data_IF_465423180454
#
_entry.id   IF_465423180454
#
_cell.length_a   1.000
_cell.length_b   1.000
_cell.length_c   1.000
_cell.angle_alpha   90.00
_cell.angle_beta   90.00
_cell.angle_gamma   90.00
#
_symmetry.space_group_name_H-M   'P 1'
#
loop_
_entity.id
_entity.type
_entity.pdbx_description
1 polymer ?
#
# COMPACT_ATOMS: atom_id res chain seq x y z
N UNK A 1 7.02 7.61 -1.40
CA UNK A 1 7.26 8.92 -0.97
C UNK A 1 7.93 9.46 -2.20
N UNK A 2 8.34 11.11 -2.02
CA UNK A 2 9.29 11.52 -3.19
C UNK A 2 10.67 10.74 -3.07
N UNK A 3 11.65 10.43 -4.16
CA UNK A 3 12.71 9.76 -4.66
C UNK A 3 12.21 8.44 -4.82
N UNK A 4 10.79 7.66 -4.65
CA UNK A 4 10.87 6.60 -4.60
C UNK A 4 10.50 5.77 -5.94
N UNK A 5 10.97 4.63 -6.13
CA UNK A 5 10.77 3.88 -7.52
C UNK A 5 9.54 3.31 -7.87
N UNK A 6 9.20 2.85 -9.01
CA UNK A 6 8.02 1.71 -8.81
C UNK A 6 8.51 1.18 -10.10
N UNK A 7 7.78 -0.04 -9.78
CA UNK A 7 7.54 -0.97 -10.69
C UNK A 7 6.41 -1.60 -11.89
N UNK A 8 6.73 -1.89 -12.79
CA UNK A 8 5.55 -2.91 -13.41
C UNK A 8 5.06 -4.25 -13.74
N UNK A 9 4.31 -4.22 -14.12
CA UNK A 9 3.89 -6.04 -14.27
C UNK A 9 3.63 -5.97 -15.62
N UNK A 10 4.03 -6.93 -16.45
CA UNK A 10 4.11 -7.04 -17.79
C UNK A 10 3.14 -8.58 -18.17
N UNK A 11 1.79 -8.53 -18.09
CA UNK A 11 1.06 -10.58 -17.98
C UNK A 11 1.37 -11.06 -19.68
N UNK A 12 2.09 -12.57 -18.95
CA UNK A 12 2.85 -13.10 -20.75
C UNK A 12 2.59 -13.28 -21.64
N UNK A 13 0.64 -12.85 -22.19
CA UNK A 13 0.50 -12.78 -23.02
C UNK A 13 0.46 -11.47 -23.98
N UNK A 14 0.70 -10.63 -23.47
CA UNK A 14 1.77 -9.24 -24.08
C UNK A 14 3.08 -9.53 -24.03
N UNK A 15 3.78 -10.11 -23.39
CA UNK A 15 5.21 -10.02 -23.36
C UNK A 15 6.49 -10.04 -24.51
N UNK A 16 5.21 -10.91 -25.44
CA UNK A 16 5.80 -10.69 -27.18
C UNK A 16 5.44 -10.03 -28.24
N UNK A 17 4.10 -8.88 -27.91
CA UNK A 17 3.43 -8.44 -28.22
C UNK A 17 3.66 -7.10 -29.00
N UNK A 18 3.65 -6.74 -30.30
CA UNK A 18 4.50 -5.80 -30.73
C UNK A 18 3.28 -4.73 -29.94
N UNK A 19 2.77 -3.85 -29.25
CA UNK A 19 2.55 -2.68 -28.82
C UNK A 19 2.91 -1.19 -29.07
N UNK A 20 2.33 -0.17 -28.85
CA UNK A 20 3.22 1.05 -28.72
C UNK A 20 3.24 1.05 -27.93
N UNK A 21 4.78 1.62 -28.08
CA UNK A 21 5.48 2.15 -26.78
C UNK A 21 6.69 3.00 -27.53
N UNK A 22 6.88 3.69 -25.86
CA UNK A 22 8.88 4.55 -25.96
C UNK A 22 9.39 3.74 -26.05
N UNK A 23 10.56 3.65 -27.09
CA UNK A 23 11.35 2.72 -27.99
C UNK A 23 12.83 3.56 -26.66
N UNK A 24 13.02 2.81 -25.94
CA UNK A 24 14.44 3.16 -25.09
C UNK A 24 15.53 2.07 -25.32
N UNK A 25 16.71 2.47 -25.24
CA UNK A 25 17.72 1.67 -25.44
C UNK A 25 18.30 1.10 -24.35
N UNK A 26 17.44 0.76 -22.92
CA UNK A 26 17.64 -0.29 -22.25
C UNK A 26 16.62 -1.47 -22.03
N UNK A 27 15.79 -0.96 -22.74
CA UNK A 27 14.70 -2.09 -23.32
C UNK A 27 15.11 -2.77 -24.40
N UNK A 28 16.01 -1.99 -25.20
CA UNK A 28 15.95 -2.93 -26.55
C UNK A 28 17.15 -4.51 -25.71
N UNK A 29 16.95 -5.52 -26.88
CA UNK A 29 17.85 -6.33 -26.58
C UNK A 29 19.46 -6.51 -26.24
N UNK A 30 19.96 -7.06 -25.56
CA UNK A 30 21.58 -6.96 -25.12
C UNK A 30 21.94 -7.29 -26.15
N UNK A 31 21.56 -8.43 -27.35
CA UNK A 31 23.07 -8.55 -28.11
C UNK A 31 23.29 -7.84 -28.88
N UNK A 32 22.31 -6.61 -29.55
CA UNK A 32 22.27 -5.93 -30.25
C UNK A 32 22.24 -4.43 -30.15
N UNK A 33 22.28 -3.98 -28.89
CA UNK A 33 21.70 -3.01 -27.77
C UNK A 33 22.72 -1.98 -28.43
N UNK A 34 23.98 -1.92 -28.39
CA UNK A 34 25.32 -1.07 -28.89
C UNK A 34 25.11 -1.07 -30.26
N UNK A 35 24.78 -1.76 -31.29
CA UNK A 35 24.93 -1.85 -32.37
C UNK A 35 24.33 -0.37 -33.28
N UNK A 36 23.58 0.09 -32.13
CA UNK A 36 22.75 1.45 -32.97
C UNK A 36 22.29 1.07 -34.31
N UNK A 37 21.32 0.02 -34.63
CA UNK A 37 20.58 -0.04 -35.53
C UNK A 37 19.49 1.00 -35.59
N UNK A 38 19.01 0.99 -36.75
CA UNK A 38 18.07 1.54 -37.06
C UNK A 38 16.54 1.45 -36.65
N UNK A 39 16.35 -0.19 -36.14
CA UNK A 39 15.24 -0.82 -35.70
C UNK A 39 15.59 -0.96 -34.49
N UNK A 40 14.38 -0.53 -33.57
CA UNK A 40 14.17 -1.31 -32.17
C UNK A 40 13.68 -2.34 -31.84
N UNK A 41 14.33 -3.33 -31.30
CA UNK A 41 13.80 -5.12 -31.17
C UNK A 41 13.78 -4.82 -29.51
N UNK A 42 12.47 -4.78 -28.67
CA UNK A 42 12.20 -4.65 -27.25
C UNK A 42 12.60 -6.66 -27.06
N UNK A 43 13.19 -6.20 -25.90
CA UNK A 43 13.09 -7.44 -24.72
C UNK A 43 12.03 -8.02 -24.30
N UNK A 44 11.49 -9.30 -24.40
CA UNK A 44 10.04 -9.99 -23.97
C UNK A 44 10.24 -9.46 -22.35
N UNK A 45 8.81 -9.24 -22.60
CA UNK A 45 8.12 -8.47 -20.77
C UNK A 45 8.72 -7.57 -20.24
N UNK A 46 8.35 -7.30 -18.99
CA UNK A 46 8.43 -5.47 -18.73
C UNK A 46 10.08 -4.94 -19.22
N UNK A 47 11.05 -5.94 -19.29
CA UNK A 47 12.11 -5.02 -19.70
C UNK A 47 12.16 -4.53 -20.42
N UNK A 48 11.70 -5.24 -22.07
CA UNK A 48 11.46 -4.26 -22.84
C UNK A 48 10.27 -2.85 -23.00
N UNK A 49 10.02 -2.44 -21.67
CA UNK A 49 9.20 -1.36 -21.35
C UNK A 49 10.43 0.17 -20.77
N UNK A 50 11.73 -0.61 -20.41
CA UNK A 50 12.76 0.00 -19.42
C UNK A 50 13.14 1.40 -20.71
N UNK A 51 13.06 2.75 -20.40
CA UNK A 51 13.65 3.82 -21.37
C UNK A 51 15.06 3.90 -21.43
N UNK A 52 15.46 3.76 -19.92
CA UNK A 52 17.15 4.07 -19.55
C UNK A 52 17.44 3.40 -18.42
N UNK A 53 19.03 3.79 -18.07
CA UNK A 53 19.36 3.37 -17.03
C UNK A 53 18.70 3.36 -15.77
N UNK A 54 18.12 2.48 -14.61
CA UNK A 54 17.69 1.95 -13.45
C UNK A 54 18.23 3.34 -12.28
N UNK A 55 17.49 3.82 -11.60
CA UNK A 55 17.87 4.78 -10.78
C UNK A 55 18.62 3.46 -9.79
N UNK A 56 19.72 2.79 -9.78
CA UNK A 56 20.36 2.50 -8.76
C UNK A 56 20.22 2.83 -7.05
N UNK A 57 20.68 3.91 -6.73
CA UNK A 57 20.31 4.67 -5.48
C UNK A 57 19.12 4.45 -4.47
N UNK A 58 17.91 4.75 -5.81
CA UNK A 58 16.56 4.76 -5.57
C UNK A 58 16.00 3.12 -5.37
N UNK A 59 16.83 2.06 -6.07
CA UNK A 59 16.67 0.48 -6.09
C UNK A 59 17.14 -0.38 -4.80
N UNK A 60 18.15 0.23 -4.73
CA UNK A 60 19.18 -0.49 -3.27
C UNK A 60 17.87 -0.28 -1.69
N UNK A 61 17.45 0.68 -1.49
CA UNK A 61 16.37 0.29 -0.42
C UNK A 61 14.90 -0.46 -0.55
N UNK A 62 14.87 -0.11 -1.74
CA UNK A 62 13.76 -1.52 -2.03
C UNK A 62 14.11 -2.55 -2.56
N UNK A 63 15.34 -3.06 -2.56
CA UNK A 63 15.79 -4.66 -2.49
C UNK A 63 15.57 -4.50 -1.15
N UNK A 64 16.52 -3.95 -0.14
CA UNK A 64 16.73 -4.12 1.37
C UNK A 64 14.81 -4.22 1.93
N UNK A 65 13.76 -3.61 1.04
CA UNK A 65 12.80 -3.80 1.56
C UNK A 65 11.65 -4.92 1.23
N UNK A 66 12.48 -5.33 0.36
CA UNK A 66 12.24 -6.79 -0.45
C UNK A 66 12.32 -8.15 0.30
N UNK A 67 13.45 -7.96 0.57
CA UNK A 67 14.17 -9.21 1.41
C UNK A 67 13.19 -9.22 2.96
N UNK A 68 13.21 -7.79 3.59
CA UNK A 68 12.29 -8.15 4.77
C UNK A 68 11.15 -9.00 4.56
N UNK A 69 10.27 -8.62 3.31
CA UNK A 69 9.28 -9.68 2.96
C UNK A 69 9.37 -10.79 2.97
N UNK A 70 10.22 -11.46 2.11
CA UNK A 70 10.76 -12.81 1.93
C UNK A 70 11.64 -13.20 3.34
N UNK A 71 12.24 -12.55 4.50
CA UNK A 71 12.37 -13.09 5.53
C UNK A 71 10.85 -13.19 6.56
N UNK A 72 9.84 -12.60 6.53
CA UNK A 72 8.88 -12.72 6.78
C UNK A 72 7.89 -14.09 6.37
N UNK A 73 8.40 -14.63 5.52
CA UNK A 73 7.50 -16.21 4.81
C UNK A 73 7.03 -15.70 3.68
N UNK A 74 7.56 -14.20 2.58
CA UNK A 74 6.72 -13.95 1.74
C UNK A 74 5.22 -13.09 2.15
N UNK A 75 4.72 -12.91 0.76
CA UNK A 75 3.50 -12.25 0.69
C UNK A 75 2.04 -13.21 1.57
N UNK A 76 2.24 -14.39 1.30
CA UNK A 76 1.38 -15.46 1.86
C UNK A 76 1.21 -15.55 3.36
N UNK A 77 2.40 -15.25 3.96
CA UNK A 77 2.55 -15.28 5.43
C UNK A 77 2.05 -13.90 5.81
N UNK A 78 2.39 -12.99 5.58
CA UNK A 78 2.01 -11.30 5.34
C UNK A 78 0.66 -11.03 5.29
N UNK A 79 -0.03 -11.92 4.21
CA UNK A 79 -1.42 -11.68 4.05
C UNK A 79 -2.12 -12.71 4.98
N UNK A 80 -1.41 -13.62 5.52
CA UNK A 80 -2.69 -14.11 6.67
C UNK A 80 -2.15 -13.59 7.47
N UNK A 81 -1.41 -12.89 8.24
CA UNK A 81 -1.41 -11.82 9.29
C UNK A 81 -2.48 -10.46 9.42
N UNK A 82 -2.12 -10.17 7.81
CA UNK A 82 -3.28 -9.01 7.64
C UNK A 82 -4.41 -9.20 7.89
N UNK A 83 -5.14 -9.99 7.02
CA UNK A 83 -6.75 -10.84 7.25
C UNK A 83 -7.22 -10.58 8.65
N UNK A 84 -6.01 -11.74 9.70
CA UNK A 84 -6.43 -11.72 10.84
C UNK A 84 -6.01 -10.30 11.66
N UNK A 85 -5.43 -9.30 11.30
CA UNK A 85 -5.08 -8.43 12.26
C UNK A 85 -6.68 -7.12 11.56
N UNK A 86 -6.95 -7.37 10.37
CA UNK A 86 -7.75 -6.32 10.06
C UNK A 86 -9.12 -6.68 10.20
N UNK A 87 -9.31 -8.19 10.55
CA UNK A 87 -10.53 -8.44 11.09
C UNK A 87 -10.70 -8.73 12.67
N UNK A 88 -9.91 -8.77 13.05
CA UNK A 88 -9.80 -7.68 14.29
C UNK A 88 -10.15 -6.20 14.35
N UNK A 89 -9.61 -5.37 14.17
CA UNK A 89 -9.87 -3.93 13.87
C UNK A 89 -11.49 -3.86 13.67
N UNK A 90 -11.74 -4.69 12.44
CA UNK A 90 -13.19 -4.61 12.61
C UNK A 90 -13.90 -5.25 13.00
N UNK A 91 -13.95 -6.19 14.07
CA UNK A 91 -14.58 -6.15 15.29
C UNK A 91 -15.11 -5.95 16.24
N UNK A 92 -13.25 -5.34 16.39
CA UNK A 92 -13.86 -4.33 17.34
C UNK A 92 -14.27 -3.05 17.45
N UNK A 93 -14.37 -2.25 16.54
CA UNK A 93 -14.96 -1.21 15.51
C UNK A 93 -16.54 -1.26 15.99
N UNK A 94 -16.75 -2.67 15.36
CA UNK A 94 -18.08 -2.84 15.28
C UNK A 94 -19.20 -3.00 16.71
N UNK A 95 -17.91 -3.41 17.65
CA UNK A 95 -18.08 -3.92 19.22
C UNK A 95 -18.36 -2.74 19.79
N UNK A 96 -17.43 -1.72 19.83
CA UNK A 96 -16.52 -1.15 20.73
C UNK A 96 -17.39 0.53 20.73
N UNK A 97 -17.25 1.21 19.22
CA UNK A 97 -17.00 2.13 18.60
C UNK A 97 -17.90 2.64 17.56
N UNK A 98 -19.17 1.67 17.62
CA UNK A 98 -19.86 1.46 16.04
C UNK A 98 -20.49 3.14 15.68
N UNK A 99 -21.10 4.06 16.83
CA UNK A 99 -21.71 4.74 17.15
C UNK A 99 -20.62 6.52 16.13
N UNK A 100 -19.81 5.99 16.46
CA UNK A 100 -18.71 7.43 15.81
C UNK A 100 -17.61 6.61 14.83
N UNK A 101 -17.18 5.69 14.27
CA UNK A 101 -16.58 4.97 13.21
C UNK A 101 -17.23 4.01 12.36
N UNK A 102 -18.36 4.30 11.17
CA UNK A 102 -18.29 3.65 10.10
C UNK A 102 -17.35 3.08 9.09
N UNK A 103 -17.28 1.74 8.62
CA UNK A 103 -16.58 1.03 7.94
C UNK A 103 -16.59 1.40 6.65
N UNK A 104 -16.00 1.29 5.83
CA UNK A 104 -16.34 2.59 4.52
C UNK A 104 -15.58 0.91 3.79
N UNK A 105 -14.81 0.69 3.94
CA UNK A 105 -13.58 -0.70 3.85
C UNK A 105 -14.80 -1.78 3.41
N UNK A 106 -14.84 -2.64 2.12
CA UNK A 106 -15.39 -4.14 1.89
C UNK A 106 -15.20 -4.76 3.25
N UNK A 107 -15.64 -5.37 3.78
CA UNK A 107 -15.62 -6.43 5.01
C UNK A 107 -15.32 -8.02 4.43
N UNK A 108 -15.68 -8.25 3.43
CA UNK A 108 -14.85 -9.70 2.39
C UNK A 108 -13.25 -9.48 2.85
N UNK A 109 -12.63 -10.21 3.23
CA UNK A 109 -10.63 -9.93 3.04
C UNK A 109 -10.47 -9.84 2.01
N UNK A 110 -11.17 -11.14 0.73
CA UNK A 110 -10.42 -10.98 -0.68
C UNK A 110 -10.87 -9.81 -1.29
N UNK A 111 -11.76 -8.50 -0.81
CA UNK A 111 -11.42 -7.19 -1.06
C UNK A 111 -11.18 -6.53 -0.97
N UNK A 112 -9.96 -6.27 0.25
CA UNK A 112 -9.49 -5.38 1.40
C UNK A 112 -8.02 -5.86 1.23
N UNK A 113 -7.00 -5.08 1.33
CA UNK A 113 -5.81 -5.08 1.69
C UNK A 113 -5.79 -5.10 3.34
N UNK A 114 -4.44 -4.22 3.72
CA UNK A 114 -4.37 -3.83 5.29
C UNK A 114 -4.65 -2.77 5.53
N UNK A 115 -5.34 -1.62 4.85
CA UNK A 115 -5.79 -0.61 5.58
C UNK A 115 -7.35 -0.78 5.11
N UNK A 116 -8.02 -0.13 6.13
CA UNK A 116 -9.15 0.19 6.58
C UNK A 116 -9.71 1.81 6.55
N UNK A 117 -10.83 1.77 5.14
CA UNK A 117 -11.21 3.59 5.53
C UNK A 117 -12.30 3.62 6.92
N UNK A 118 -12.05 4.77 7.62
CA UNK A 118 -13.13 4.67 8.49
C UNK A 118 -13.81 6.18 8.00
N UNK A 119 -14.98 6.34 8.30
CA UNK A 119 -15.81 7.44 8.22
C UNK A 119 -16.18 7.82 9.29
N UNK A 120 -15.73 9.33 10.19
CA UNK A 120 -15.95 9.77 11.20
C UNK A 120 -17.63 9.78 11.62
N UNK A 121 -18.69 9.56 12.21
CA UNK A 121 -20.06 10.28 12.33
C UNK A 121 -19.96 11.37 13.03
N UNK A 122 -21.01 12.23 12.74
CA UNK A 122 -20.53 14.14 12.85
C UNK A 122 -20.03 14.74 11.42
N UNK A 123 -19.77 14.50 10.60
CA UNK A 123 -19.00 14.87 9.79
C UNK A 123 -17.64 14.95 9.68
N UNK A 124 -17.28 16.60 9.46
CA UNK A 124 -16.29 16.87 8.79
C UNK A 124 -15.30 17.35 9.97
N UNK A 125 -16.17 18.09 10.40
CA UNK A 125 -14.89 18.78 11.89
C UNK A 125 -14.75 18.07 13.41
N UNK A 126 -15.69 16.98 13.25
CA UNK A 126 -15.55 15.85 14.50
C UNK A 126 -14.73 15.04 13.83
N UNK A 127 -14.36 14.96 12.43
CA UNK A 127 -13.67 13.70 11.97
C UNK A 127 -11.85 14.21 12.04
N UNK A 128 -12.16 15.62 12.07
CA UNK A 128 -10.96 16.17 11.92
C UNK A 128 -10.43 16.22 13.76
N UNK A 129 -11.58 16.55 14.29
CA UNK A 129 -10.88 16.69 16.13
C UNK A 129 -10.77 15.37 16.57
N UNK A 130 -11.11 13.94 15.95
CA UNK A 130 -10.48 12.53 16.47
C UNK A 130 -9.19 12.41 16.35
N UNK A 131 -9.72 12.99 14.66
CA UNK A 131 -8.03 12.60 13.86
C UNK A 131 -6.68 13.08 14.67
N UNK A 132 -7.00 14.81 15.02
CA UNK A 132 -5.74 15.34 15.65
C UNK A 132 -5.63 15.17 17.09
N UNK A 133 -6.37 14.54 17.83
CA UNK A 133 -7.01 13.52 19.16
C UNK A 133 -5.88 12.14 18.85
N UNK A 134 -6.07 11.25 17.78
CA UNK A 134 -5.76 10.22 17.71
C UNK A 134 -3.95 10.49 17.49
N UNK A 135 -3.78 11.42 16.69
CA UNK A 135 -2.27 11.93 16.34
C UNK A 135 -1.68 12.32 18.00
N UNK A 136 -2.01 13.46 18.50
CA UNK A 136 -1.50 13.52 19.56
C UNK A 136 -1.07 12.36 20.54
N UNK A 137 -2.26 11.25 20.84
CA UNK A 137 -1.94 10.44 21.84
C UNK A 137 -0.84 9.27 20.63
N UNK A 138 -0.47 9.82 19.69
CA UNK A 138 0.62 8.65 19.40
C UNK A 138 0.40 7.42 17.87
N UNK A 139 -1.10 7.41 17.76
CA UNK A 139 -1.82 7.28 16.59
C UNK A 139 -1.97 7.53 15.44
N UNK A 140 -1.38 7.57 14.51
CA UNK A 140 -0.43 7.59 12.77
C UNK A 140 -1.92 7.31 12.55
N UNK A 141 -2.82 7.66 11.70
CA UNK A 141 -3.65 7.99 10.59
C UNK A 141 -3.32 9.01 9.58
N UNK A 142 -4.00 8.39 8.50
CA UNK A 142 -4.21 9.40 7.10
C UNK A 142 -5.25 9.99 7.03
N UNK A 143 -5.49 11.59 7.32
CA UNK A 143 -6.87 11.90 6.56
C UNK A 143 -7.13 12.23 5.77
N UNK A 144 -8.11 11.71 5.03
CA UNK A 144 -9.03 11.85 3.92
C UNK A 144 -10.59 12.73 3.80
N UNK A 145 -10.41 14.06 3.06
CA UNK A 145 -11.43 15.21 3.14
C UNK A 145 -12.81 13.50 2.46
N UNK A 146 -14.07 14.32 3.18
CA UNK A 146 -14.68 15.34 3.84
C UNK A 146 -14.35 14.60 5.45
N UNK A 147 -14.44 13.19 6.05
CA UNK A 147 -14.52 12.61 6.76
C UNK A 147 -13.74 11.52 7.21
N UNK A 148 -13.14 11.38 6.65
CA UNK A 148 -12.67 9.87 6.66
C UNK A 148 -11.00 9.85 6.66
N UNK A 149 -10.83 8.73 8.11
CA UNK A 149 -9.55 8.56 8.37
C UNK A 149 -9.13 7.13 7.81
N UNK A 150 -8.07 6.73 7.56
CA UNK A 150 -7.33 5.54 6.82
C UNK A 150 -6.33 5.16 7.82
N UNK A 151 -6.85 3.87 8.45
CA UNK A 151 -6.03 2.88 9.29
C UNK A 151 -5.46 1.82 9.02
N UNK A 152 -3.85 1.45 8.98
CA UNK A 152 -3.23 0.86 8.16
C UNK A 152 -2.38 -0.06 8.69
N UNK A 153 -3.03 -1.23 9.93
CA UNK A 153 -2.41 -2.02 10.85
C UNK A 153 -1.52 -2.80 9.49
N UNK A 154 -0.15 -2.44 9.67
CA UNK A 154 0.92 -3.22 8.74
C UNK A 154 1.18 -4.39 9.41
N UNK A 155 1.30 -5.69 8.56
CA UNK A 155 1.15 -7.09 8.93
C UNK A 155 2.76 -6.66 9.42
N UNK A 156 3.93 -6.43 9.03
CA UNK A 156 5.23 -6.54 8.94
C UNK A 156 5.82 -6.35 10.63
N UNK A 157 5.38 -4.65 11.49
CA UNK A 157 5.38 -4.56 12.70
C UNK A 157 4.63 -4.28 13.49
N UNK A 158 3.12 -4.13 12.88
CA UNK A 158 1.55 -4.21 14.12
C UNK A 158 1.38 -5.18 14.74
N UNK A 159 1.02 -4.75 15.71
CA UNK A 159 0.49 -6.29 17.10
C UNK A 159 -0.66 -6.13 17.00
N UNK A 160 -1.45 -6.63 17.34
CA UNK A 160 -2.99 -6.96 17.61
C UNK A 160 -3.24 -5.89 18.86
N UNK A 161 -2.59 -5.70 20.29
CA UNK A 161 -1.96 -4.70 20.84
C UNK A 161 -2.25 -3.46 20.51
N UNK A 162 -1.94 -2.92 19.26
CA UNK A 162 -2.08 -1.59 18.29
C UNK A 162 -2.75 -1.58 17.97
N UNK A 163 -3.65 -2.36 17.54
CA UNK A 163 -5.11 -2.22 16.93
C UNK A 163 -6.15 -1.98 18.52
N UNK A 164 -5.95 -2.36 19.77
CA UNK A 164 -6.63 -2.55 20.49
C UNK A 164 -6.86 -1.11 21.16
N UNK A 165 -5.60 -0.75 21.04
CA UNK A 165 -5.29 0.40 21.82
C UNK A 165 -5.60 1.44 21.31
N UNK A 166 -5.77 1.65 19.30
CA UNK A 166 -6.16 2.68 18.69
C UNK A 166 -7.84 2.46 18.76
N UNK A 167 -8.57 1.45 19.17
CA UNK A 167 -10.25 1.55 19.53
C UNK A 167 -10.11 1.84 20.98
N UNK A 168 -9.52 2.29 22.02
CA UNK A 168 -9.44 1.87 23.01
C UNK A 168 -9.58 3.89 23.68
N UNK A 169 -8.25 4.53 22.35
CA UNK A 169 -8.41 5.85 22.52
C UNK A 169 -9.97 6.62 21.54
N UNK A 170 -10.18 5.76 20.59
CA UNK A 170 -11.51 6.14 19.77
C UNK A 170 -12.54 6.32 20.71
N UNK A 171 -12.56 5.15 21.72
CA UNK A 171 -13.71 4.45 22.89
C UNK A 171 -13.49 5.83 24.01
N UNK A 172 -12.42 5.96 24.37
CA UNK A 172 -12.10 7.26 25.25
C UNK A 172 -12.27 8.88 24.85
N UNK A 173 -12.50 8.48 23.77
CA UNK A 173 -12.42 10.73 22.84
C UNK A 173 -13.63 10.49 23.54
N UNK A 174 -13.68 11.78 23.69
CA UNK A 174 -15.58 12.58 24.17
C UNK A 174 -15.71 13.16 23.09
N UNK A 175 -14.95 14.05 22.46
CA UNK A 175 -15.32 14.99 20.93
C UNK A 175 -15.75 15.95 22.21
N UNK A 176 -15.42 17.48 21.72
CA UNK A 176 -15.67 18.93 22.42
C UNK A 176 -16.95 19.24 21.63
#
# INVERSE_FOLDING_TARGET
GPGAVAGCYVHDPHARTSRPRFAGWWGHEKETRFQMGPQFVPTPGADGWQLSNPPILALAPLLASLELFEKAGGMGAIRTKSEKITGFLEALIRARVPETLEIVTPSAPARRGSQLSLRVSGGRERGRELFEYLSSVGTIGDWREPDVIRISPAPLYNKFMDVYRFVEEVESWRGV
#
